data_IF_213307233937
#
_entry.id   IF_213307233937
#
_cell.length_a   1.000
_cell.length_b   1.000
_cell.length_c   1.000
_cell.angle_alpha   90.00
_cell.angle_beta   90.00
_cell.angle_gamma   90.00
#
_symmetry.space_group_name_H-M   'P 1'
#
loop_
_entity.id
_entity.type
_entity.pdbx_description
1 polymer ?
#
# COMPACT_ATOMS: atom_id res chain seq x y z
N UNK A 1 -10.07 -26.70 16.38
CA UNK A 1 -10.19 -25.21 15.94
C UNK A 1 -9.14 -24.69 16.37
N UNK A 2 -8.61 -23.46 15.98
CA UNK A 2 -7.19 -23.26 16.41
C UNK A 2 -7.54 -21.41 16.54
N UNK A 3 -6.83 -20.87 17.70
CA UNK A 3 -7.20 -19.42 18.11
C UNK A 3 -5.67 -18.89 17.61
N UNK A 4 -5.26 -18.18 17.06
CA UNK A 4 -4.05 -17.71 16.68
C UNK A 4 -4.13 -15.79 16.52
N UNK A 5 -2.87 -15.48 17.29
CA UNK A 5 -2.89 -14.22 17.24
C UNK A 5 -2.20 -13.82 15.91
N UNK A 6 -2.55 -13.34 15.37
CA UNK A 6 -2.40 -12.28 13.96
C UNK A 6 -1.63 -11.03 13.59
N UNK A 7 -0.64 -11.03 13.12
CA UNK A 7 -0.27 -9.20 13.16
C UNK A 7 0.49 -9.78 11.15
N UNK A 8 -0.06 -7.84 10.97
CA UNK A 8 0.36 -8.15 9.29
C UNK A 8 1.21 -6.40 9.58
N UNK A 9 2.46 -6.41 8.97
CA UNK A 9 3.25 -5.65 8.90
C UNK A 9 3.81 -5.51 7.13
N UNK A 10 4.17 -3.77 7.06
CA UNK A 10 5.33 -3.79 6.19
C UNK A 10 6.61 -3.01 6.58
N UNK A 11 7.58 -3.82 6.65
CA UNK A 11 8.49 -3.57 7.24
C UNK A 11 8.54 -3.41 9.04
N UNK A 12 9.41 -2.28 9.02
CA UNK A 12 8.94 -1.91 10.35
C UNK A 12 7.20 -1.23 11.27
N UNK A 13 6.83 -1.15 10.07
CA UNK A 13 5.34 -0.45 10.26
C UNK A 13 4.28 -1.79 10.80
N UNK A 14 3.33 -1.20 12.10
CA UNK A 14 2.31 -2.44 12.14
C UNK A 14 1.23 -1.63 11.19
N UNK A 15 1.08 -2.74 9.99
CA UNK A 15 -0.47 -2.13 9.23
C UNK A 15 -2.10 -2.52 10.03
N UNK A 16 -1.16 -4.14 10.32
CA UNK A 16 -2.75 -4.52 10.95
C UNK A 16 -2.46 -5.00 12.39
N UNK A 17 -2.81 -4.27 13.64
CA UNK A 17 -2.27 -4.80 14.91
C UNK A 17 -3.09 -6.28 15.33
N UNK A 18 -2.12 -6.86 15.81
CA UNK A 18 -2.37 -7.78 16.70
C UNK A 18 -4.10 -8.46 16.55
N UNK A 19 -4.68 -9.14 15.98
CA UNK A 19 -5.58 -9.96 16.00
C UNK A 19 -6.18 -11.34 16.21
N UNK A 20 -7.06 -11.78 17.08
CA UNK A 20 -7.66 -12.96 17.24
C UNK A 20 -8.15 -13.60 16.22
N UNK A 21 -7.75 -14.68 15.09
CA UNK A 21 -8.19 -15.05 14.38
C UNK A 21 -8.45 -16.40 14.92
N UNK A 22 -9.98 -17.29 14.38
CA UNK A 22 -10.36 -18.73 14.41
C UNK A 22 -10.16 -19.36 13.11
N UNK A 23 -8.95 -20.33 13.38
CA UNK A 23 -9.29 -21.14 11.76
C UNK A 23 -9.87 -22.31 11.83
N UNK A 24 -10.57 -22.52 10.81
CA UNK A 24 -11.78 -23.39 11.07
C UNK A 24 -10.08 -24.59 9.91
N UNK A 25 -10.33 -26.08 10.35
CA UNK A 25 -9.58 -26.78 9.66
C UNK A 25 -9.82 -26.95 7.93
N UNK A 26 -10.60 -26.28 7.13
CA UNK A 26 -10.76 -26.14 5.71
C UNK A 26 -9.56 -25.24 5.37
N UNK A 27 -9.44 -24.58 5.69
CA UNK A 27 -7.82 -23.06 5.47
C UNK A 27 -6.54 -24.12 5.83
N UNK A 28 -5.96 -24.41 4.84
CA UNK A 28 -5.27 -25.43 4.88
C UNK A 28 -3.38 -24.35 4.72
N UNK A 29 -3.85 -23.43 4.10
CA UNK A 29 -2.45 -22.58 3.84
C UNK A 29 -2.30 -20.98 4.48
N UNK A 30 -0.85 -21.10 4.74
CA UNK A 30 -0.48 -19.35 5.57
C UNK A 30 -1.58 -18.56 4.37
N UNK A 31 -1.33 -18.48 2.90
CA UNK A 31 -1.95 -17.55 1.95
C UNK A 31 -3.72 -17.28 2.54
N UNK A 32 -4.21 -18.88 3.00
CA UNK A 32 -5.93 -18.69 2.88
C UNK A 32 -5.93 -17.40 4.50
N UNK A 33 -4.88 -17.88 5.31
CA UNK A 33 -5.09 -16.57 6.13
C UNK A 33 -4.30 -15.53 6.24
N UNK A 34 -3.61 -15.28 5.46
CA UNK A 34 -3.37 -13.62 5.01
C UNK A 34 -4.37 -13.32 4.02
N UNK A 35 -4.97 -13.65 2.98
CA UNK A 35 -5.93 -13.18 1.75
C UNK A 35 -7.29 -12.88 2.93
N UNK A 36 -6.93 -13.75 3.91
CA UNK A 36 -8.25 -13.45 4.97
C UNK A 36 -8.39 -11.86 5.78
N UNK A 37 -7.17 -12.17 6.01
CA UNK A 37 -6.79 -10.59 7.15
C UNK A 37 -6.49 -9.83 6.56
N UNK A 38 -5.77 -9.64 4.83
CA UNK A 38 -5.66 -8.78 3.82
C UNK A 38 -7.09 -8.80 2.87
N UNK A 39 -7.90 -9.26 3.40
CA UNK A 39 -8.73 -9.10 2.09
C UNK A 39 -8.69 -9.48 0.62
N UNK A 40 -7.32 -9.90 0.67
CA UNK A 40 -7.40 -10.02 -0.35
C UNK A 40 -6.19 -9.03 -1.20
N UNK A 41 -5.87 -8.12 -0.06
CA UNK A 41 -5.21 -7.02 -0.73
C UNK A 41 -3.73 -7.44 -1.12
N UNK A 42 -2.77 -7.31 -1.60
CA UNK A 42 -1.45 -7.05 -1.69
C UNK A 42 -0.59 -8.71 -2.41
N UNK A 43 -1.77 -9.31 -2.72
CA UNK A 43 -1.32 -10.55 -3.63
C UNK A 43 0.23 -10.76 -4.71
N UNK A 44 0.43 -9.40 -5.13
CA UNK A 44 1.45 -9.02 -6.09
C UNK A 44 2.58 -9.07 -5.04
N UNK A 45 2.82 -8.82 -3.71
CA UNK A 45 4.13 -8.87 -2.87
C UNK A 45 4.91 -9.60 -2.37
N UNK A 46 5.65 -10.16 -2.35
CA UNK A 46 6.42 -11.20 -1.56
C UNK A 46 6.07 -10.88 -0.03
N UNK A 47 5.89 -11.86 0.61
CA UNK A 47 5.27 -11.52 1.83
C UNK A 47 6.15 -12.55 2.81
N UNK A 48 6.87 -12.17 3.92
CA UNK A 48 7.67 -13.72 4.46
C UNK A 48 6.78 -13.90 5.92
N UNK A 49 6.69 -14.82 6.41
CA UNK A 49 5.87 -15.27 7.33
C UNK A 49 6.89 -15.93 8.76
N UNK A 50 6.29 -15.35 9.78
CA UNK A 50 7.03 -15.41 11.01
C UNK A 50 5.83 -16.34 12.13
N UNK A 51 7.14 -16.90 12.82
CA UNK A 51 5.88 -17.78 14.11
C UNK A 51 6.51 -17.48 15.57
N UNK A 52 6.14 -17.93 16.46
CA UNK A 52 6.47 -17.49 17.46
C UNK A 52 5.55 -18.27 18.80
N UNK A 53 5.95 -19.64 19.55
CA UNK A 53 5.01 -19.61 20.59
C UNK A 53 4.43 -19.03 22.02
N UNK A 54 5.22 -17.74 22.32
CA UNK A 54 5.39 -16.89 22.80
C UNK A 54 5.99 -15.26 22.82
N UNK A 55 5.14 -14.14 23.74
CA UNK A 55 5.71 -13.08 22.90
C UNK A 55 6.85 -13.10 23.73
N UNK A 56 7.44 -13.74 24.48
CA UNK A 56 8.83 -13.59 24.99
C UNK A 56 10.34 -14.08 23.81
N UNK A 57 9.86 -15.10 23.11
CA UNK A 57 10.38 -15.63 22.51
C UNK A 57 10.93 -14.68 20.83
N UNK A 58 11.90 -15.18 20.56
CA UNK A 58 12.22 -14.61 18.88
C UNK A 58 11.37 -15.26 17.88
N UNK A 59 10.77 -14.55 16.87
CA UNK A 59 10.06 -14.63 15.74
C UNK A 59 11.03 -15.48 14.56
N UNK A 60 10.87 -16.69 14.08
CA UNK A 60 11.32 -17.84 13.86
C UNK A 60 10.50 -17.48 12.36
N UNK A 61 11.07 -17.27 11.19
CA UNK A 61 11.22 -17.07 9.62
C UNK A 61 10.45 -18.89 9.30
N UNK A 62 9.43 -19.09 8.50
CA UNK A 62 8.94 -20.21 7.71
C UNK A 62 9.67 -19.98 6.09
N UNK A 63 10.67 -20.70 6.14
CA UNK A 63 10.82 -20.86 4.29
C UNK A 63 9.92 -21.41 3.24
N UNK A 64 8.92 -22.06 3.98
CA UNK A 64 7.83 -21.97 2.84
C UNK A 64 6.97 -20.98 2.60
N UNK A 65 7.20 -20.01 3.26
CA UNK A 65 6.20 -18.44 3.27
C UNK A 65 4.78 -18.97 3.65
N UNK A 66 4.21 -18.34 1.95
CA UNK A 66 2.50 -18.39 2.33
C UNK A 66 2.04 -19.69 1.98
N UNK A 67 3.06 -20.84 0.97
CA UNK A 67 2.68 -22.13 0.96
C UNK A 67 2.81 -22.99 2.01
N UNK A 68 2.98 -22.50 3.12
CA UNK A 68 3.62 -23.54 4.56
C UNK A 68 1.84 -23.97 4.54
N UNK A 69 1.84 -24.85 4.76
CA UNK A 69 0.79 -25.67 5.48
C UNK A 69 0.78 -24.86 7.17
N UNK A 70 -0.64 -24.57 7.72
CA UNK A 70 -0.91 -24.09 8.87
C UNK A 70 -1.39 -24.89 9.53
N UNK A 71 -1.21 -26.54 9.39
CA UNK A 71 -1.31 -27.61 10.54
C UNK A 71 -0.15 -27.73 11.31
N UNK A 72 1.36 -26.91 10.86
CA UNK A 72 2.56 -27.24 11.47
C UNK A 72 2.41 -26.45 12.61
N UNK A 73 1.44 -25.33 12.50
CA UNK A 73 1.05 -24.18 14.10
C UNK A 73 0.82 -25.15 15.12
N UNK A 74 -0.76 -26.32 14.85
CA UNK A 74 -0.57 -26.81 16.10
C UNK A 74 0.24 -28.11 16.10
N UNK A 75 0.63 -28.51 15.47
CA UNK A 75 1.85 -29.94 15.76
C UNK A 75 2.77 -29.19 16.34
N UNK A 76 2.96 -28.23 16.17
CA UNK A 76 4.59 -27.53 17.12
C UNK A 76 4.05 -26.73 17.78
N UNK A 77 2.59 -26.30 18.50
CA UNK A 77 2.49 -25.54 19.34
C UNK A 77 2.67 -23.81 18.89
N UNK A 78 2.50 -23.49 17.66
CA UNK A 78 2.65 -21.63 17.20
C UNK A 78 1.21 -21.35 17.72
N UNK A 79 1.16 -20.33 18.45
CA UNK A 79 0.32 -19.74 18.90
C UNK A 79 -0.01 -17.72 18.24
N UNK A 80 1.02 -17.77 17.51
CA UNK A 80 1.24 -16.46 17.33
C UNK A 80 2.22 -16.38 15.66
N UNK A 81 1.39 -15.43 14.43
CA UNK A 81 1.69 -15.36 13.08
C UNK A 81 1.56 -13.96 12.99
N UNK A 82 3.14 -13.58 12.38
CA UNK A 82 3.53 -12.14 11.72
C UNK A 82 4.02 -12.42 9.93
N UNK A 83 3.12 -11.41 9.86
CA UNK A 83 3.02 -11.91 7.92
C UNK A 83 3.99 -10.56 7.71
N UNK A 84 4.75 -10.01 6.98
CA UNK A 84 6.00 -9.16 6.89
C UNK A 84 6.07 -8.93 5.59
N UNK A 85 5.67 -7.88 4.41
CA UNK A 85 4.92 -7.47 3.34
C UNK A 85 6.91 -6.68 3.12
N UNK A 86 7.91 -7.64 2.44
CA UNK A 86 8.62 -7.09 1.53
C UNK A 86 8.97 -5.59 0.96
N UNK A 87 9.13 -4.45 1.34
CA UNK A 87 9.03 -3.60 0.27
C UNK A 87 10.32 -3.84 -0.28
N UNK A 88 10.22 -3.70 -1.72
CA UNK A 88 11.05 -4.01 -3.11
C UNK A 88 11.81 -2.70 -2.53
N UNK A 89 12.42 -2.49 -2.14
CA UNK A 89 13.94 -1.24 -2.04
C UNK A 89 15.21 -1.05 -3.00
N UNK A 90 14.98 -2.45 -4.23
CA UNK A 90 15.71 -2.94 -5.00
C UNK A 90 15.38 -1.39 -5.74
N UNK A 91 15.97 -0.26 -5.75
CA UNK A 91 16.55 0.84 -6.80
C UNK A 91 18.12 0.69 -7.18
N UNK A 92 18.83 -0.46 -7.10
CA UNK A 92 20.30 -0.57 -7.94
C UNK A 92 20.06 -1.81 -8.15
N UNK A 93 19.34 -1.88 -9.63
CA UNK A 93 20.10 -3.21 -10.03
C UNK A 93 19.24 -2.95 -11.82
N UNK A 94 19.58 -3.35 -12.82
CA UNK A 94 18.14 -2.82 -13.75
C UNK A 94 17.32 -3.93 -14.30
N UNK A 95 16.20 -3.41 -13.97
CA UNK A 95 14.77 -4.35 -14.15
C UNK A 95 15.10 -4.85 -15.62
N UNK A 96 14.58 -5.91 -16.05
CA UNK A 96 14.42 -6.58 -17.24
C UNK A 96 12.74 -5.54 -17.35
N UNK A 97 12.54 -4.56 -18.47
CA UNK A 97 11.55 -3.23 -18.91
C UNK A 97 10.23 -5.18 -18.92
N UNK A 98 9.38 -3.72 -18.39
CA UNK A 98 7.85 -3.40 -18.95
C UNK A 98 6.99 -2.74 -17.50
N UNK A 99 7.09 -2.03 -16.70
CA UNK A 99 6.62 -0.69 -16.09
C UNK A 99 6.36 0.42 -16.97
N UNK A 100 6.15 0.53 -18.32
CA UNK A 100 6.89 1.62 -19.10
C UNK A 100 5.25 2.78 -18.79
N UNK A 101 3.93 2.27 -18.57
CA UNK A 101 2.65 3.44 -18.40
C UNK A 101 2.57 3.88 -17.08
N UNK A 102 3.17 3.59 -16.20
CA UNK A 102 3.24 4.36 -14.78
C UNK A 102 3.86 5.94 -14.71
N UNK A 103 2.72 6.55 -14.67
CA UNK A 103 3.49 8.39 -15.02
C UNK A 103 3.97 8.61 -14.00
N UNK A 104 4.99 8.90 -13.67
CA UNK A 104 6.43 8.59 -12.93
C UNK A 104 5.76 10.65 -11.84
N UNK A 105 5.16 10.81 -10.53
CA UNK A 105 4.45 11.75 -9.93
C UNK A 105 5.71 12.55 -10.18
N UNK A 106 6.76 12.57 -10.28
CA UNK A 106 7.90 13.85 -10.30
C UNK A 106 7.64 14.30 -11.36
N UNK A 107 7.61 13.45 -12.57
CA UNK A 107 6.96 14.05 -13.95
C UNK A 107 5.86 14.50 -14.29
N UNK A 108 4.78 14.24 -13.69
CA UNK A 108 3.15 14.62 -13.73
C UNK A 108 3.61 16.12 -12.58
N UNK A 109 4.39 16.01 -11.41
CA UNK A 109 4.79 17.84 -10.59
C UNK A 109 5.39 18.60 -11.49
N UNK A 110 6.33 18.51 -12.37
CA UNK A 110 7.14 19.06 -13.06
C UNK A 110 6.34 19.34 -14.45
N UNK A 111 5.03 18.54 -15.08
CA UNK A 111 4.49 19.18 -16.33
C UNK A 111 3.42 20.14 -15.64
N UNK A 112 2.74 19.79 -14.40
CA UNK A 112 2.00 21.02 -13.87
C UNK A 112 2.78 21.92 -13.42
N UNK A 113 4.36 22.22 -13.00
CA UNK A 113 4.96 23.34 -12.77
C UNK A 113 4.89 24.25 -13.83
N UNK A 114 5.05 24.18 -14.86
CA UNK A 114 5.13 24.53 -16.22
C UNK A 114 3.75 25.38 -16.67
N UNK A 115 2.67 24.90 -15.93
CA UNK A 115 1.14 25.48 -16.46
C UNK A 115 0.60 26.27 -15.51
N UNK A 116 1.11 27.67 -15.73
CA UNK A 116 0.58 28.42 -14.55
C UNK A 116 -1.04 28.39 -14.90
N UNK A 117 -1.77 27.88 -13.96
CA UNK A 117 -2.93 27.46 -13.47
C UNK A 117 -3.56 28.98 -13.45
N UNK A 118 -4.77 29.39 -13.91
CA UNK A 118 -5.34 30.87 -13.68
C UNK A 118 -6.48 30.62 -12.57
N UNK A 119 -6.82 31.16 -11.33
CA UNK A 119 -7.87 31.07 -11.30
C UNK A 119 -9.04 31.34 -12.02
N UNK A 120 -10.26 30.72 -11.42
CA UNK A 120 -11.55 30.44 -12.35
C UNK A 120 -12.61 31.93 -12.21
N UNK A 121 -13.14 32.24 -13.29
CA UNK A 121 -14.15 33.64 -13.25
C UNK A 121 -14.79 33.41 -11.96
N UNK A 122 -15.06 33.59 -11.54
CA UNK A 122 -16.55 34.39 -10.37
C UNK A 122 -17.70 34.93 -10.99
N UNK A 123 -18.79 34.26 -9.93
CA UNK A 123 -20.33 34.83 -10.31
C UNK A 123 -19.94 35.96 -9.78
N UNK A 124 -20.79 36.93 -11.43
CA UNK A 124 -20.65 38.47 -11.08
C UNK A 124 -21.56 39.08 -9.89
N UNK A 125 -21.56 39.50 -8.71
CA UNK A 125 -22.10 39.42 -7.73
C UNK A 125 -21.56 41.17 -7.24
N UNK A 126 -20.97 41.83 -7.69
CA UNK A 126 -20.53 43.42 -7.24
C UNK A 126 -18.80 43.75 -8.35
N UNK A 127 -19.05 44.81 -8.17
CA UNK A 127 -18.16 45.53 -8.90
C UNK A 127 -16.65 44.73 -8.97
N UNK A 128 -16.16 44.53 -7.69
CA UNK A 128 -14.83 43.56 -7.21
C UNK A 128 -14.72 41.88 -8.29
N UNK A 129 -15.80 41.64 -7.96
CA UNK A 129 -16.16 40.28 -9.22
C UNK A 129 -16.11 40.53 -10.62
N UNK A 130 -16.14 41.96 -11.07
CA UNK A 130 -16.10 42.15 -12.33
C UNK A 130 -14.90 42.52 -12.83
N UNK A 131 -14.19 43.01 -12.04
CA UNK A 131 -12.52 43.60 -12.24
C UNK A 131 -12.01 42.72 -12.25
N UNK A 132 -12.06 42.11 -11.03
CA UNK A 132 -11.48 40.03 -11.15
C UNK A 132 -11.49 39.43 -12.05
N UNK A 133 -12.81 39.27 -12.68
CA UNK A 133 -12.75 38.14 -13.73
C UNK A 133 -12.10 39.06 -14.96
N UNK A 134 -12.30 40.64 -15.22
CA UNK A 134 -11.29 40.98 -16.34
C UNK A 134 -10.33 41.30 -16.29
N UNK A 135 -9.46 40.99 -14.79
CA UNK A 135 -8.07 41.06 -14.68
C UNK A 135 -7.44 39.37 -15.15
N UNK A 136 -8.27 38.38 -14.95
CA UNK A 136 -8.48 37.07 -15.56
C UNK A 136 -8.27 36.77 -16.86
N UNK A 137 -8.99 37.78 -17.76
CA UNK A 137 -9.47 37.88 -19.25
C UNK A 137 -7.66 37.97 -19.76
N UNK A 138 -7.38 39.63 -19.37
CA UNK A 138 -6.11 39.78 -19.42
C UNK A 138 -5.13 39.31 -20.00
N UNK A 139 -4.95 38.03 -18.46
CA UNK A 139 -4.08 37.12 -18.46
C UNK A 139 -4.11 36.24 -19.29
N UNK A 140 -5.37 35.48 -19.41
CA UNK A 140 -5.90 34.38 -20.46
C UNK A 140 -5.75 34.81 -21.80
N UNK A 141 -6.11 36.12 -22.40
CA UNK A 141 -5.68 36.04 -24.08
C UNK A 141 -4.01 36.45 -24.08
N UNK A 142 -3.12 36.99 -23.15
CA UNK A 142 -1.32 36.91 -23.11
C UNK A 142 -0.79 35.57 -22.88
N UNK A 143 -1.63 34.66 -22.86
CA UNK A 143 -1.40 33.33 -22.98
C UNK A 143 -1.46 32.47 -24.03
N UNK A 144 -2.15 33.62 -24.67
CA UNK A 144 -2.63 32.36 -26.19
C UNK A 144 -1.87 33.55 -27.36
N UNK A 145 -0.92 34.09 -27.12
CA UNK A 145 -0.59 35.30 -27.97
C UNK A 145 0.78 34.90 -28.05
N UNK A 146 1.64 34.25 -27.22
CA UNK A 146 3.00 33.58 -27.23
C UNK A 146 3.00 31.73 -27.74
#
# INVERSE_FOLDING_TARGET
MLYLLVQVNESTKCFISERVVSIESTNNQFKDLFDAMTSGQYNDREVQVFVRREKSENWQKIDNGLNGDLNMLEVLGFLQVKFCLVVNTDSDTPAPVSTQNQPNIFNILMRNSNKPLLPQHRTVYNNYDQLYNEIIEIFQVQKLAG
#
